data_IF_045801856987
#
_entry.id   IF_045801856987
#
_cell.length_a   1.000
_cell.length_b   1.000
_cell.length_c   1.000
_cell.angle_alpha   90.00
_cell.angle_beta   90.00
_cell.angle_gamma   90.00
#
_symmetry.space_group_name_H-M   'P 1'
#
loop_
_entity.id
_entity.type
_entity.pdbx_description
1 polymer ?
#
# COMPACT_ATOMS: atom_id res chain seq x y z
N UNK A 1 -8.45 26.18 -9.86
CA UNK A 1 -7.07 24.67 -10.57
C UNK A 1 -8.08 23.83 -10.25
N UNK A 2 -8.62 22.62 -11.29
CA UNK A 2 -8.95 21.22 -10.39
C UNK A 2 -7.82 20.67 -10.32
N UNK A 3 -7.79 20.01 -9.50
CA UNK A 3 -6.72 18.80 -8.61
C UNK A 3 -7.39 17.42 -8.92
N UNK A 4 -6.82 16.61 -9.76
CA UNK A 4 -7.59 15.27 -9.85
C UNK A 4 -6.31 14.48 -9.02
N UNK A 5 -6.97 13.71 -8.37
CA UNK A 5 -6.22 12.63 -7.75
C UNK A 5 -5.52 11.47 -8.66
N UNK A 6 -4.59 11.17 -9.03
CA UNK A 6 -3.87 9.76 -9.72
C UNK A 6 -4.89 8.89 -9.29
N UNK A 7 -5.06 8.60 -7.91
CA UNK A 7 -5.48 6.92 -7.08
C UNK A 7 -7.07 6.98 -7.87
N UNK A 8 -7.73 7.89 -8.16
CA UNK A 8 -9.03 8.27 -8.32
C UNK A 8 -9.25 7.88 -9.78
N UNK A 9 -8.28 8.55 -10.81
CA UNK A 9 -8.45 7.84 -12.02
C UNK A 9 -8.88 6.65 -12.33
N UNK A 10 -10.16 6.27 -12.67
CA UNK A 10 -10.27 4.97 -13.19
C UNK A 10 -10.25 4.37 -14.53
N UNK A 11 -10.29 5.57 -15.78
CA UNK A 11 -9.40 5.25 -16.81
C UNK A 11 -9.59 6.69 -17.89
N UNK A 12 -8.81 6.44 -18.85
CA UNK A 12 -8.23 7.92 -19.87
C UNK A 12 -9.14 7.33 -21.33
N UNK A 13 -10.20 8.37 -21.62
CA UNK A 13 -11.02 7.53 -22.89
C UNK A 13 -10.34 8.95 -24.24
N UNK A 14 -10.20 8.13 -25.38
CA UNK A 14 -9.60 8.66 -26.46
C UNK A 14 -10.70 9.61 -27.57
N UNK A 15 -10.57 10.97 -28.37
CA UNK A 15 -11.63 10.99 -28.90
C UNK A 15 -12.93 11.70 -28.72
N UNK A 16 -14.19 11.93 -28.71
CA UNK A 16 -15.60 12.59 -28.53
C UNK A 16 -15.78 11.88 -28.14
N UNK A 17 -15.71 11.07 -27.11
CA UNK A 17 -16.44 10.32 -26.12
C UNK A 17 -17.79 10.58 -25.33
N UNK A 18 -17.45 12.21 -25.07
CA UNK A 18 -18.19 13.04 -24.08
C UNK A 18 -19.22 13.71 -24.47
N UNK A 19 -20.51 13.69 -24.10
CA UNK A 19 -21.12 15.19 -25.12
C UNK A 19 -20.78 16.60 -24.88
N UNK A 20 -19.92 16.82 -24.09
CA UNK A 20 -19.54 18.19 -23.95
C UNK A 20 -18.50 18.66 -25.63
N UNK A 21 -17.66 16.87 -25.59
CA UNK A 21 -16.49 17.01 -26.75
C UNK A 21 -17.44 17.06 -28.32
N UNK A 22 -19.10 16.49 -28.20
CA UNK A 22 -19.77 16.36 -29.48
C UNK A 22 -20.44 17.78 -29.09
N UNK A 23 -20.37 19.19 -28.54
CA UNK A 23 -21.12 20.24 -28.84
C UNK A 23 -20.38 20.54 -29.85
N UNK A 24 -21.88 20.81 -30.68
CA UNK A 24 -21.75 21.65 -32.70
C UNK A 24 -20.67 22.88 -32.45
N UNK A 25 -20.76 23.74 -31.16
CA UNK A 25 -19.47 24.77 -31.55
C UNK A 25 -18.28 24.63 -31.81
N UNK A 26 -17.88 23.03 -31.25
CA UNK A 26 -16.57 22.84 -30.68
C UNK A 26 -16.07 21.54 -32.02
N UNK A 27 -16.72 21.01 -32.09
CA UNK A 27 -16.79 20.33 -33.81
C UNK A 27 -16.73 20.91 -35.00
N UNK A 28 -15.23 20.90 -35.05
CA UNK A 28 -14.48 21.61 -36.17
C UNK A 28 -13.36 22.34 -36.08
N UNK A 29 -13.11 22.74 -34.98
CA UNK A 29 -11.70 23.57 -34.16
C UNK A 29 -10.16 22.78 -34.37
N UNK A 30 -10.62 21.34 -34.13
CA UNK A 30 -9.33 20.82 -33.64
C UNK A 30 -9.70 19.36 -34.48
N UNK A 31 -8.39 18.34 -34.33
CA UNK A 31 -8.31 17.28 -34.88
C UNK A 31 -8.75 15.98 -33.46
N UNK A 32 -10.21 15.03 -33.96
CA UNK A 32 -10.43 14.61 -33.37
C UNK A 32 -9.30 13.15 -32.08
N UNK A 33 -8.38 13.58 -33.29
CA UNK A 33 -7.16 12.83 -31.88
C UNK A 33 -6.22 14.02 -30.98
N UNK A 34 -6.62 15.41 -31.03
CA UNK A 34 -6.48 16.22 -30.07
C UNK A 34 -7.39 15.94 -28.61
N UNK A 35 -8.36 15.44 -28.91
CA UNK A 35 -8.63 15.39 -27.87
C UNK A 35 -8.60 13.92 -26.67
N UNK A 36 -8.75 14.20 -25.43
CA UNK A 36 -9.22 13.33 -24.58
C UNK A 36 -9.83 13.54 -23.38
N UNK A 37 -10.45 12.40 -22.10
CA UNK A 37 -11.49 12.87 -21.64
C UNK A 37 -10.84 11.92 -19.92
N UNK A 38 -10.66 12.44 -18.34
CA UNK A 38 -9.95 11.76 -17.99
C UNK A 38 -11.64 11.31 -17.13
N UNK A 39 -11.91 10.23 -16.60
CA UNK A 39 -12.75 9.58 -15.89
C UNK A 39 -12.30 9.35 -14.32
N UNK A 40 -13.43 9.74 -13.71
CA UNK A 40 -12.90 9.98 -12.15
C UNK A 40 -13.40 10.11 -11.17
N UNK A 41 -13.00 9.33 -10.07
CA UNK A 41 -14.52 9.28 -9.13
C UNK A 41 -14.96 8.36 -8.94
N UNK A 42 -15.76 8.23 -8.28
CA UNK A 42 -17.29 6.86 -7.67
C UNK A 42 -18.32 7.15 -8.96
N UNK A 43 -18.62 8.28 -8.82
CA UNK A 43 -19.58 8.94 -9.62
C UNK A 43 -19.18 9.15 -11.18
N UNK A 44 -18.42 8.73 -11.45
CA UNK A 44 -17.42 8.76 -12.73
C UNK A 44 -17.76 9.84 -13.56
N UNK A 45 -16.99 10.87 -12.98
CA UNK A 45 -16.85 12.11 -13.06
C UNK A 45 -16.05 12.46 -14.51
N UNK A 46 -16.11 13.47 -15.50
CA UNK A 46 -15.43 13.40 -16.58
C UNK A 46 -14.87 15.17 -16.52
N UNK A 47 -13.53 14.80 -16.98
CA UNK A 47 -12.57 15.74 -17.22
C UNK A 47 -12.47 16.07 -18.68
N UNK A 48 -12.56 16.78 -19.59
CA UNK A 48 -12.70 16.82 -21.09
C UNK A 48 -11.63 18.03 -21.10
N UNK A 49 -10.72 17.34 -22.18
CA UNK A 49 -9.14 18.01 -22.13
C UNK A 49 -9.23 18.02 -23.94
N UNK A 50 -8.34 19.10 -24.54
CA UNK A 50 -8.06 19.36 -25.63
C UNK A 50 -6.44 19.82 -26.03
N UNK A 51 -5.42 19.03 -26.51
CA UNK A 51 -4.46 19.30 -26.83
C UNK A 51 -4.21 20.15 -27.75
N UNK A 52 -2.87 20.66 -27.97
CA UNK A 52 -2.53 21.88 -29.33
C UNK A 52 -2.00 20.52 -30.22
N UNK A 53 -1.75 19.41 -29.70
CA UNK A 53 -1.46 18.37 -30.99
C UNK A 53 -1.96 17.11 -30.65
N UNK A 54 -1.93 16.24 -31.84
CA UNK A 54 -2.19 15.28 -31.66
C UNK A 54 -1.16 13.92 -30.68
N UNK A 55 0.12 14.39 -31.01
CA UNK A 55 1.50 13.85 -30.68
C UNK A 55 1.00 14.40 -28.46
N UNK A 56 1.06 15.30 -28.55
CA UNK A 56 0.52 15.94 -26.91
C UNK A 56 -0.33 15.68 -26.30
N UNK A 57 -1.87 14.66 -27.07
CA UNK A 57 -2.59 13.90 -26.39
C UNK A 57 -2.31 12.74 -26.13
N UNK A 58 -1.66 12.42 -27.31
CA UNK A 58 -1.28 10.78 -26.83
C UNK A 58 0.08 10.90 -25.76
N UNK A 59 0.99 11.70 -25.62
CA UNK A 59 1.80 11.55 -24.32
C UNK A 59 1.26 11.80 -23.05
N UNK A 60 0.37 12.42 -23.10
CA UNK A 60 -0.50 12.66 -21.87
C UNK A 60 -1.39 11.29 -21.32
N UNK A 61 -1.88 10.78 -22.63
CA UNK A 61 -2.73 9.78 -22.64
C UNK A 61 -1.93 8.43 -22.01
N UNK A 62 -0.81 8.75 -22.56
CA UNK A 62 -0.09 7.17 -22.53
C UNK A 62 0.46 7.75 -20.95
N UNK A 63 1.18 8.55 -20.73
CA UNK A 63 2.08 9.27 -19.38
C UNK A 63 1.06 9.03 -18.00
N UNK A 64 -0.32 9.15 -18.42
CA UNK A 64 -1.69 8.78 -17.21
C UNK A 64 -2.03 7.89 -17.19
N UNK A 65 -2.04 6.81 -17.93
CA UNK A 65 -2.24 5.01 -18.21
C UNK A 65 -1.00 4.68 -17.58
N UNK A 66 0.53 4.93 -18.03
CA UNK A 66 1.23 4.60 -16.82
C UNK A 66 1.17 4.63 -15.52
N UNK A 67 0.91 6.08 -15.09
CA UNK A 67 0.66 6.60 -13.72
C UNK A 67 -0.22 5.50 -13.07
N UNK A 68 -1.76 5.35 -13.90
CA UNK A 68 -2.26 4.34 -13.64
C UNK A 68 -2.04 3.08 -13.30
N UNK A 69 -1.50 2.59 -13.87
CA UNK A 69 -0.58 1.34 -13.60
C UNK A 69 0.15 1.04 -12.70
N UNK A 70 1.20 1.66 -12.79
CA UNK A 70 2.30 1.97 -11.13
C UNK A 70 1.29 2.23 -9.54
N UNK A 71 0.48 3.39 -10.07
CA UNK A 71 -0.56 3.24 -8.82
C UNK A 71 -1.10 2.26 -8.48
N UNK A 72 -1.55 1.13 -9.51
CA UNK A 72 -2.45 -0.28 -9.38
C UNK A 72 -0.91 -1.11 -8.51
N UNK A 73 -0.05 -1.19 -8.75
CA UNK A 73 0.69 -1.95 -8.44
C UNK A 73 1.53 -1.52 -7.27
N UNK A 74 1.63 -0.16 -6.79
CA UNK A 74 1.16 -0.31 -5.15
C UNK A 74 0.30 -0.65 -4.25
N UNK A 75 -0.41 -0.64 -4.53
CA UNK A 75 -1.76 -1.93 -3.80
C UNK A 75 -1.32 -3.17 -4.04
N UNK A 76 -0.28 -3.89 -4.61
CA UNK A 76 -0.05 -5.19 -4.29
C UNK A 76 0.16 -5.71 -3.10
N UNK A 77 -0.31 -7.11 -2.92
CA UNK A 77 -0.04 -7.85 -1.65
C UNK A 77 1.26 -7.66 -0.93
N UNK A 78 2.53 -7.55 -1.56
CA UNK A 78 3.91 -7.01 -1.50
C UNK A 78 3.74 -5.60 -0.60
N UNK A 79 3.24 -4.40 -1.16
CA UNK A 79 3.31 -3.17 -0.71
C UNK A 79 2.65 -2.91 0.59
N UNK A 80 1.28 -3.63 0.87
CA UNK A 80 0.81 -3.92 2.12
C UNK A 80 1.41 -4.54 2.84
N UNK A 81 1.92 -5.41 2.99
CA UNK A 81 3.04 -5.99 3.44
C UNK A 81 4.02 -5.07 4.19
N UNK A 82 4.68 -4.80 3.32
CA UNK A 82 5.98 -3.53 3.62
C UNK A 82 5.13 -2.84 4.71
N UNK A 83 3.91 -2.06 4.01
CA UNK A 83 3.35 -1.26 5.20
C UNK A 83 3.11 -2.00 6.65
N UNK A 84 2.53 -2.72 6.76
CA UNK A 84 2.97 -3.27 8.03
C UNK A 84 4.00 -4.24 8.53
N UNK A 85 4.94 -4.18 7.81
CA UNK A 85 6.33 -4.30 8.68
C UNK A 85 7.04 -3.05 8.75
N UNK A 86 6.88 -1.74 8.26
CA UNK A 86 7.09 -0.67 9.05
C UNK A 86 6.10 -0.06 9.74
N UNK A 87 5.01 -0.28 10.00
CA UNK A 87 4.10 -0.07 11.02
C UNK A 87 5.14 -1.12 12.31
N UNK A 88 4.95 -2.19 12.38
CA UNK A 88 5.63 -2.90 13.21
C UNK A 88 6.93 -2.54 13.81
N UNK A 89 7.89 -2.16 13.24
CA UNK A 89 9.33 -1.72 13.15
C UNK A 89 8.67 0.10 14.03
N UNK A 90 8.01 0.41 13.64
CA UNK A 90 7.43 2.30 14.61
C UNK A 90 7.28 2.01 15.77
N UNK A 91 6.26 0.37 16.11
CA UNK A 91 5.53 0.09 17.37
C UNK A 91 6.71 0.07 17.67
N UNK A 92 7.61 -0.83 17.72
CA UNK A 92 9.12 -1.31 18.30
C UNK A 92 9.41 -0.03 18.75
N UNK A 93 9.86 0.71 18.07
CA UNK A 93 10.30 1.91 18.02
C UNK A 93 9.85 3.02 19.38
N UNK A 94 8.92 2.99 19.12
CA UNK A 94 7.84 3.58 20.64
C UNK A 94 8.03 3.03 21.60
N UNK A 95 8.27 1.70 21.94
CA UNK A 95 8.43 1.05 22.98
C UNK A 95 9.93 0.85 23.72
N UNK A 96 11.00 0.67 22.47
CA UNK A 96 12.35 0.93 22.93
C UNK A 96 12.63 1.97 23.30
N UNK A 97 11.99 2.67 24.51
CA UNK A 97 12.41 4.04 24.80
C UNK A 97 13.02 4.46 25.20
N UNK A 98 14.57 3.31 25.38
CA UNK A 98 15.96 3.67 26.04
C UNK A 98 16.69 3.88 24.60
N UNK A 99 15.99 3.34 23.35
CA UNK A 99 16.92 3.50 22.18
C UNK A 99 17.63 2.12 21.90
N UNK A 100 17.70 0.84 22.96
CA UNK A 100 18.74 -0.21 23.36
C UNK A 100 18.78 -0.87 22.07
N UNK A 101 17.76 -1.10 20.91
CA UNK A 101 17.62 -1.52 19.77
C UNK A 101 17.16 -2.82 20.08
N UNK A 102 16.54 -3.58 21.50
CA UNK A 102 16.56 -4.43 22.13
C UNK A 102 15.24 -4.51 23.29
N UNK A 103 14.35 -5.37 23.13
CA UNK A 103 13.00 -5.64 24.24
C UNK A 103 13.25 -6.59 24.75
N UNK A 104 13.70 -6.60 26.57
CA UNK A 104 13.55 -8.30 27.12
C UNK A 104 11.75 -9.10 26.77
N UNK A 105 11.96 -10.63 26.90
CA UNK A 105 11.02 -11.11 26.96
C UNK A 105 9.76 -10.30 27.84
N UNK A 106 9.44 -10.08 28.45
CA UNK A 106 7.90 -9.64 29.61
C UNK A 106 7.72 -8.05 28.04
N UNK A 107 8.78 -7.20 28.01
CA UNK A 107 8.91 -6.40 27.21
C UNK A 107 8.30 -6.53 25.91
N UNK A 108 8.16 -7.53 25.34
CA UNK A 108 7.87 -8.07 23.67
C UNK A 108 7.26 -8.71 24.03
N UNK A 109 6.26 -9.16 24.75
CA UNK A 109 4.97 -10.31 25.57
C UNK A 109 4.13 -8.89 25.41
N UNK A 110 4.73 -7.89 26.71
CA UNK A 110 3.03 -7.03 26.79
C UNK A 110 2.93 -6.17 25.49
N UNK A 111 4.11 -5.73 24.66
CA UNK A 111 3.84 -5.13 23.68
C UNK A 111 2.59 -5.96 22.15
N UNK A 112 3.29 -7.45 22.19
CA UNK A 112 2.43 -8.01 21.27
C UNK A 112 1.07 -8.59 22.16
N UNK A 113 1.08 -8.51 22.99
CA UNK A 113 -0.86 -8.46 23.90
C UNK A 113 -1.28 -7.03 23.81
N UNK A 114 -0.31 -5.84 23.44
CA UNK A 114 -1.50 -4.56 23.47
C UNK A 114 -1.36 -4.65 21.84
N UNK A 115 -0.64 -4.89 21.19
CA UNK A 115 -1.01 -5.12 19.65
C UNK A 115 -2.16 -6.08 19.49
N UNK A 116 -2.27 -7.21 19.85
CA UNK A 116 -3.21 -8.15 19.21
C UNK A 116 -3.62 -9.20 20.55
N UNK A 117 -5.05 -8.89 21.55
CA UNK A 117 -4.75 -9.30 22.69
C UNK A 117 -5.57 -10.89 22.32
N UNK A 118 -5.81 -11.24 21.79
CA UNK A 118 -6.16 -12.48 21.59
C UNK A 118 -4.60 -13.54 21.63
N UNK A 119 -3.65 -13.26 21.46
CA UNK A 119 -2.10 -14.06 21.48
C UNK A 119 -2.23 -14.77 22.70
N UNK A 120 -2.36 -15.57 22.50
CA UNK A 120 -1.90 -17.10 23.99
C UNK A 120 -0.49 -16.68 24.37
N UNK A 121 0.18 -16.43 25.55
CA UNK A 121 1.06 -15.90 26.05
C UNK A 121 2.19 -17.15 26.36
N UNK A 122 1.30 -18.47 26.09
CA UNK A 122 2.21 -19.77 26.54
C UNK A 122 2.98 -20.05 25.03
N UNK A 123 2.32 -19.33 24.04
CA UNK A 123 2.84 -19.55 22.44
C UNK A 123 3.80 -18.85 22.20
N UNK A 124 3.90 -17.52 22.82
CA UNK A 124 4.38 -16.23 22.92
C UNK A 124 5.89 -16.50 23.35
N UNK A 125 6.09 -17.33 24.53
CA UNK A 125 6.94 -17.76 25.54
C UNK A 125 7.77 -19.11 24.79
N UNK A 126 6.95 -20.11 23.89
CA UNK A 126 7.22 -21.34 23.06
C UNK A 126 8.05 -20.39 21.85
N UNK A 127 7.76 -19.43 21.16
CA UNK A 127 8.17 -19.53 20.42
C UNK A 127 9.20 -18.38 20.47
N UNK A 128 9.59 -17.61 21.36
CA UNK A 128 10.67 -16.68 21.86
C UNK A 128 11.73 -17.78 22.77
N UNK A 129 11.48 -19.31 23.34
CA UNK A 129 12.48 -19.69 23.26
C UNK A 129 13.00 -20.77 22.23
N UNK A 130 12.20 -20.73 21.07
CA UNK A 130 12.64 -21.56 19.67
C UNK A 130 13.41 -21.08 18.88
N UNK A 131 13.65 -19.32 19.53
CA UNK A 131 13.95 -18.34 18.48
C UNK A 131 15.69 -17.86 19.18
N UNK A 132 15.39 -18.34 20.59
CA UNK A 132 17.09 -18.77 21.70
C UNK A 132 17.68 -19.38 21.15
N UNK A 133 17.31 -20.67 20.50
CA UNK A 133 17.37 -22.25 20.80
C UNK A 133 19.16 -22.37 19.59
N UNK A 134 20.40 -22.02 20.39
CA UNK A 134 21.18 -21.76 19.69
C UNK A 134 22.13 -20.90 19.82
N UNK A 135 21.92 -19.26 20.84
CA UNK A 135 22.23 -18.25 21.22
C UNK A 135 23.07 -18.49 22.38
N UNK A 136 23.99 -17.59 22.15
CA UNK A 136 24.84 -17.51 24.02
C UNK A 136 24.00 -17.34 25.09
N UNK A 137 24.11 -17.45 26.01
CA UNK A 137 23.40 -16.88 27.40
C UNK A 137 23.25 -15.26 27.55
N UNK A 138 24.26 -14.62 27.45
CA UNK A 138 24.12 -13.47 27.01
C UNK A 138 23.15 -12.84 26.03
N UNK A 139 22.57 -13.61 24.69
CA UNK A 139 21.70 -12.89 23.85
C UNK A 139 20.46 -13.61 24.23
N UNK A 140 20.38 -14.33 25.00
CA UNK A 140 18.56 -15.29 25.38
C UNK A 140 18.03 -14.39 26.33
N UNK A 141 16.58 -14.04 25.51
CA UNK A 141 15.54 -13.47 25.83
C UNK A 141 15.68 -12.20 25.73
N UNK A 142 16.81 -11.84 24.47
CA UNK A 142 16.81 -10.37 23.87
C UNK A 142 16.35 -10.29 22.59
N UNK A 143 14.97 -9.99 22.21
CA UNK A 143 14.40 -9.48 20.76
C UNK A 143 14.86 -8.19 20.54
N UNK A 144 15.40 -8.47 18.97
CA UNK A 144 15.75 -7.10 18.18
C UNK A 144 14.16 -6.99 17.56
N UNK A 145 14.23 -5.82 17.05
CA UNK A 145 12.77 -5.49 16.05
C UNK A 145 13.08 -6.66 15.15
N UNK A 146 14.14 -7.26 14.18
CA UNK A 146 13.50 -7.79 13.28
C UNK A 146 12.69 -9.09 13.63
N UNK A 147 13.32 -9.59 15.28
CA UNK A 147 12.51 -10.46 15.24
C UNK A 147 11.45 -10.66 15.99
N UNK A 148 11.28 -9.27 16.44
CA UNK A 148 9.56 -8.82 17.08
C UNK A 148 8.91 -9.00 15.47
N UNK A 149 8.98 -8.35 14.35
CA UNK A 149 7.74 -8.46 12.76
C UNK A 149 7.92 -9.77 12.76
N UNK A 150 8.81 -10.93 13.16
CA UNK A 150 8.55 -12.32 12.72
C UNK A 150 8.07 -12.84 13.53
N UNK A 151 8.39 -12.54 14.82
CA UNK A 151 7.58 -13.34 15.62
C UNK A 151 5.94 -12.82 15.78
N UNK A 152 5.45 -11.98 15.73
CA UNK A 152 4.73 -11.00 15.27
C UNK A 152 3.18 -11.92 13.98
N UNK A 153 4.38 -11.83 13.19
CA UNK A 153 3.43 -12.53 11.65
C UNK A 153 3.08 -13.97 12.17
N UNK A 154 4.29 -14.45 12.65
CA UNK A 154 3.98 -15.87 13.15
C UNK A 154 2.67 -16.53 13.64
N UNK A 155 2.60 -15.37 14.93
CA UNK A 155 1.59 -15.87 16.00
C UNK A 155 0.16 -15.01 15.35
N UNK A 156 0.52 -13.73 14.93
CA UNK A 156 -0.53 -13.28 14.30
C UNK A 156 -1.40 -13.72 12.64
N UNK A 157 -0.51 -14.56 12.17
CA UNK A 157 -0.92 -14.84 10.66
C UNK A 157 -1.87 -16.04 11.18
N UNK A 158 -3.29 -16.20 11.06
CA UNK A 158 -4.48 -17.14 11.37
C UNK A 158 -3.73 -17.84 10.19
N UNK A 159 -4.09 -19.46 10.55
CA UNK A 159 -3.55 -20.33 9.09
C UNK A 159 -4.48 -20.09 8.16
N UNK A 160 -5.96 -20.18 8.32
CA UNK A 160 -7.43 -20.10 7.58
C UNK A 160 -7.23 -18.59 6.83
N UNK A 161 -6.55 -17.94 7.05
CA UNK A 161 -6.59 -16.50 6.58
C UNK A 161 -5.30 -16.04 5.19
N UNK A 162 -4.47 -17.51 5.33
CA UNK A 162 -3.11 -17.68 4.22
C UNK A 162 -3.64 -17.69 2.92
N UNK A 163 -4.88 -18.99 2.65
CA UNK A 163 -5.53 -19.35 1.86
C UNK A 163 -6.36 -18.48 0.79
N UNK A 164 -6.87 -17.11 1.92
CA UNK A 164 -7.61 -16.28 0.87
C UNK A 164 -6.40 -15.30 0.56
N UNK A 165 -5.44 -15.38 1.20
CA UNK A 165 -4.50 -14.01 1.03
C UNK A 165 -3.58 -14.93 -0.34
N UNK A 166 -3.62 -15.63 -1.20
CA UNK A 166 -2.67 -16.68 -1.85
C UNK A 166 -3.23 -16.51 -3.22
N UNK A 167 -4.68 -15.96 -3.81
CA UNK A 167 -5.32 -16.26 -4.65
C UNK A 167 -5.66 -15.05 -5.24
#
# INVERSE_FOLDING_TARGET
>A
MLLVNIRSVREVRTGKNTEVLKMKEICGAYAENCAFSIIYGDEFESLDLIASTPEEANAWVTGINYLIGASKTTDTLESRQTMREKWLQEVFDEADADCKGLLDECEAIALMKKLNNQLCIQQLKQKIMEFDHGKDEEERGKINKKLFVSLFKETSTRPDIYFILVR
#
